data_IF_531146151876
#
_entry.id   IF_531146151876
#
_cell.length_a   1.000
_cell.length_b   1.000
_cell.length_c   1.000
_cell.angle_alpha   90.00
_cell.angle_beta   90.00
_cell.angle_gamma   90.00
#
_symmetry.space_group_name_H-M   'P 1'
#
loop_
_entity.id
_entity.type
_entity.pdbx_description
1 polymer ?
#
# COMPACT_ATOMS: atom_id res chain seq x y z
N UNK A 1 -3.28 -7.33 26.42
CA UNK A 1 -4.54 -7.51 25.51
C UNK A 1 -4.81 -9.48 24.60
N UNK A 2 -5.85 -9.59 24.37
CA UNK A 2 -6.11 -10.81 23.71
C UNK A 2 -5.56 -11.06 22.76
N UNK A 3 -5.25 -9.87 21.64
CA UNK A 3 -5.36 -9.76 20.27
C UNK A 3 -4.56 -8.33 19.57
N UNK A 4 -3.74 -7.95 19.06
CA UNK A 4 -3.20 -6.62 18.91
C UNK A 4 -4.48 -5.96 18.43
N UNK A 5 -4.37 -4.82 18.18
CA UNK A 5 -5.99 -3.82 17.68
C UNK A 5 -5.35 -3.00 16.34
N UNK A 6 -5.65 -2.80 15.43
CA UNK A 6 -4.93 -2.62 14.10
C UNK A 6 -6.08 -1.21 13.67
N UNK A 7 -5.76 0.26 14.06
CA UNK A 7 -7.30 1.23 13.60
C UNK A 7 -6.51 1.66 12.14
N UNK A 8 -7.35 1.21 11.53
CA UNK A 8 -7.59 1.40 10.01
C UNK A 8 -8.55 2.28 9.33
N UNK A 9 -7.87 2.73 8.06
CA UNK A 9 -9.30 3.34 7.35
C UNK A 9 -8.92 2.54 6.31
N UNK A 10 -10.74 1.62 5.96
CA UNK A 10 -10.60 1.27 4.71
C UNK A 10 -9.56 1.47 3.31
N UNK A 11 -10.03 2.64 3.26
CA UNK A 11 -9.53 3.63 1.81
C UNK A 11 -8.17 3.91 1.90
N UNK A 12 -7.60 4.27 2.84
CA UNK A 12 -6.13 4.34 2.94
C UNK A 12 -5.34 3.38 2.48
N UNK A 13 -4.35 3.31 1.68
CA UNK A 13 -3.20 2.01 1.10
C UNK A 13 -2.49 2.15 2.17
N UNK A 14 -1.71 2.93 2.65
CA UNK A 14 -0.83 2.62 4.14
C UNK A 14 -1.88 1.60 4.97
N UNK A 15 -2.88 2.09 4.96
CA UNK A 15 -3.70 1.17 5.95
C UNK A 15 -4.21 -0.18 5.13
N UNK A 16 -4.20 -0.20 3.72
CA UNK A 16 -4.37 -1.70 3.18
C UNK A 16 -3.62 -2.42 3.17
N UNK A 17 -2.26 -2.20 2.73
CA UNK A 17 -1.04 -2.98 3.08
C UNK A 17 -0.84 -3.28 4.07
N UNK A 18 -0.78 -2.45 5.59
CA UNK A 18 -0.56 -3.16 6.81
C UNK A 18 -1.94 -4.35 7.21
N UNK A 19 -3.00 -4.14 6.44
CA UNK A 19 -3.98 -5.44 6.82
C UNK A 19 -3.98 -6.34 6.11
N UNK A 20 -3.18 -6.36 4.67
CA UNK A 20 -2.59 -7.45 3.87
C UNK A 20 -1.99 -8.17 4.39
N UNK A 21 -0.76 -7.07 5.60
CA UNK A 21 0.24 -8.30 5.78
C UNK A 21 -0.07 -8.87 7.10
N UNK A 22 -0.90 -8.67 7.89
CA UNK A 22 -1.37 -9.36 9.24
C UNK A 22 -2.58 -10.39 8.64
N UNK A 23 -3.42 -10.14 7.91
CA UNK A 23 -4.17 -11.05 7.13
C UNK A 23 -3.29 -12.69 6.74
N UNK A 24 -2.27 -12.32 5.63
CA UNK A 24 -0.92 -13.04 5.13
C UNK A 24 -0.54 -13.78 6.42
N UNK A 25 0.00 -13.28 7.36
CA UNK A 25 0.75 -13.42 8.57
C UNK A 25 -0.15 -14.61 9.70
N UNK A 26 -1.63 -14.78 9.20
CA UNK A 26 -2.44 -15.61 9.94
C UNK A 26 -2.29 -14.90 11.75
N UNK A 27 -2.31 -13.52 11.15
CA UNK A 27 -2.33 -12.92 12.79
C UNK A 27 -3.90 -12.49 13.19
N UNK A 28 -4.16 -13.01 14.26
CA UNK A 28 -5.10 -12.42 14.75
C UNK A 28 -5.50 -11.38 15.21
N UNK A 29 -6.25 -10.35 14.42
CA UNK A 29 -6.26 -9.07 15.26
C UNK A 29 -7.56 -8.10 15.19
N UNK A 30 -7.38 -7.45 16.23
CA UNK A 30 -8.78 -6.36 16.09
C UNK A 30 -9.07 -5.29 15.26
N UNK A 31 -9.69 -5.33 14.38
CA UNK A 31 -10.21 -4.26 13.55
C UNK A 31 -10.64 -3.09 14.05
N UNK A 32 -10.06 -1.78 14.16
CA UNK A 32 -11.05 -0.81 14.32
C UNK A 32 -11.06 0.41 13.66
N UNK A 33 -12.43 0.56 12.26
CA UNK A 33 -12.18 1.45 11.14
C UNK A 33 -12.06 2.41 12.10
N UNK A 34 -11.14 3.92 11.25
CA UNK A 34 -11.53 5.06 12.09
C UNK A 34 -12.32 6.29 10.88
N UNK A 35 -13.07 7.08 11.41
CA UNK A 35 -13.35 7.99 11.07
C UNK A 35 -12.06 9.14 10.86
N UNK A 36 -11.89 9.68 9.98
CA UNK A 36 -10.67 10.51 10.45
C UNK A 36 -11.09 12.02 10.87
N UNK A 37 -12.40 11.98 10.41
CA UNK A 37 -12.52 13.51 10.89
C UNK A 37 -13.13 13.74 12.26
N UNK A 38 -13.47 12.57 13.05
CA UNK A 38 -13.81 12.42 14.42
C UNK A 38 -12.56 10.82 14.80
N UNK A 39 -11.67 11.19 15.32
CA UNK A 39 -10.49 10.10 15.49
C UNK A 39 -10.66 9.53 16.81
N UNK A 40 -11.30 8.44 17.16
CA UNK A 40 -11.27 7.64 18.48
C UNK A 40 -9.65 8.46 19.24
N UNK A 41 -10.43 8.68 20.44
CA UNK A 41 -9.36 9.64 21.98
C UNK A 41 -8.53 8.21 22.43
N UNK A 42 -8.87 6.92 22.33
CA UNK A 42 -7.90 6.21 22.62
C UNK A 42 -6.99 6.04 21.58
N UNK A 43 -7.15 6.26 20.56
CA UNK A 43 -5.77 6.03 19.29
C UNK A 43 -5.62 7.30 19.61
N UNK A 44 -5.99 8.23 19.69
CA UNK A 44 -4.89 9.57 19.70
C UNK A 44 -3.70 10.08 21.22
N UNK A 45 -4.08 9.12 22.01
CA UNK A 45 -3.41 8.61 23.49
C UNK A 45 -1.91 7.79 23.17
N UNK A 46 -2.18 7.01 22.13
CA UNK A 46 -1.00 5.85 21.81
C UNK A 46 -0.31 6.47 20.79
N UNK A 47 -0.82 7.27 19.62
CA UNK A 47 -0.26 7.73 18.53
C UNK A 47 -0.98 9.66 18.04
N UNK A 48 -0.46 10.21 18.56
CA UNK A 48 -0.63 11.89 19.17
C UNK A 48 -0.68 12.39 17.47
N UNK A 49 0.08 11.59 16.49
CA UNK A 49 0.16 11.77 15.17
C UNK A 49 -0.60 11.89 14.12
N UNK A 50 -1.95 10.80 14.62
CA UNK A 50 -3.26 10.83 14.48
C UNK A 50 -3.15 10.66 13.11
N UNK A 51 -2.56 9.59 12.41
CA UNK A 51 -2.20 8.94 11.11
C UNK A 51 -2.95 7.44 11.30
N UNK A 52 -3.41 7.10 10.12
CA UNK A 52 -3.84 5.49 9.87
C UNK A 52 -2.65 5.02 8.82
N UNK A 53 -2.09 3.83 9.37
CA UNK A 53 -2.85 2.54 10.34
C UNK A 53 -2.17 3.21 11.76
N UNK A 54 -2.48 2.47 12.45
CA UNK A 54 -1.58 2.32 13.58
C UNK A 54 -1.56 1.19 14.32
N UNK A 55 -0.91 0.03 14.73
CA UNK A 55 -0.65 -0.75 15.23
C UNK A 55 -0.45 -0.88 16.63
N UNK A 56 -1.62 -1.48 17.83
CA UNK A 56 -1.51 -1.52 19.17
C UNK A 56 -0.91 -2.63 19.71
N UNK A 57 0.10 -3.19 20.11
CA UNK A 57 0.15 -4.58 20.57
C UNK A 57 0.11 -4.05 22.01
N UNK A 58 0.13 -5.29 23.15
CA UNK A 58 0.42 -5.33 24.46
C UNK A 58 1.11 -3.93 24.91
N UNK A 59 2.86 -3.97 24.53
CA UNK A 59 4.11 -3.28 24.84
C UNK A 59 4.69 -2.54 24.05
N UNK A 60 3.62 -2.63 22.98
CA UNK A 60 4.71 -1.56 21.94
C UNK A 60 3.45 -0.69 21.05
N UNK A 61 3.69 -0.05 20.39
CA UNK A 61 2.87 0.57 19.38
C UNK A 61 3.28 1.05 18.32
N UNK A 62 3.09 1.06 16.97
CA UNK A 62 3.73 0.57 15.28
C UNK A 62 2.69 1.78 14.57
N UNK A 63 3.11 3.03 14.37
CA UNK A 63 2.57 3.76 13.73
C UNK A 63 3.00 3.69 12.42
N UNK A 64 4.43 3.15 11.49
CA UNK A 64 4.07 3.05 10.21
C UNK A 64 3.90 2.01 9.82
N UNK A 65 3.09 1.84 8.50
CA UNK A 65 2.72 0.67 7.62
C UNK A 65 4.10 -0.38 7.28
N UNK A 66 5.05 -0.01 7.00
CA UNK A 66 5.65 -0.65 6.74
C UNK A 66 6.69 -1.75 8.05
N UNK A 67 6.57 -0.80 8.98
CA UNK A 67 7.21 -1.59 10.51
C UNK A 67 6.01 -2.66 10.66
N UNK A 68 4.55 -2.01 10.80
CA UNK A 68 3.74 -3.10 10.65
C UNK A 68 3.48 -4.19 9.46
N UNK A 69 3.84 -4.20 8.34
CA UNK A 69 4.14 -5.24 7.48
C UNK A 69 5.20 -6.49 8.02
N UNK A 70 7.22 -5.41 8.46
CA UNK A 70 7.89 -6.21 8.57
C UNK A 70 7.42 -6.79 10.05
N UNK A 71 6.89 -6.20 11.18
CA UNK A 71 6.46 -6.88 12.45
C UNK A 71 6.12 -8.47 11.98
N UNK A 72 4.47 -8.16 11.05
CA UNK A 72 3.32 -8.95 10.56
C UNK A 72 4.44 -10.30 9.78
N UNK A 73 5.32 -9.94 9.38
CA UNK A 73 6.51 -10.94 8.24
C UNK A 73 6.76 -11.74 9.21
N UNK A 74 7.46 -10.93 10.81
CA UNK A 74 8.44 -11.62 11.31
C UNK A 74 8.05 -12.35 11.96
N UNK A 75 6.42 -12.38 12.47
CA UNK A 75 5.82 -13.26 13.17
C UNK A 75 5.68 -14.70 12.25
N UNK A 76 4.92 -14.73 11.03
CA UNK A 76 4.44 -15.84 9.90
C UNK A 76 4.69 -15.06 8.25
N UNK A 77 5.70 -15.58 7.99
CA UNK A 77 5.89 -15.39 6.32
C UNK A 77 5.89 -16.13 5.10
N UNK A 78 5.09 -17.62 5.61
CA UNK A 78 5.02 -18.61 4.66
C UNK A 78 4.07 -18.35 3.46
N UNK A 79 3.24 -17.65 3.32
CA UNK A 79 2.33 -16.84 2.47
C UNK A 79 2.99 -16.00 1.57
N UNK A 80 4.09 -15.53 1.68
CA UNK A 80 4.90 -14.99 0.57
C UNK A 80 5.97 -14.97 0.56
N UNK A 81 5.76 -15.22 -0.74
CA UNK A 81 7.30 -15.55 -1.74
C UNK A 81 8.83 -14.66 -1.37
N UNK A 82 9.31 -15.77 -1.43
CA UNK A 82 11.26 -15.43 -0.42
C UNK A 82 11.96 -14.72 -1.77
N UNK A 83 12.41 -13.58 -1.98
CA UNK A 83 12.80 -12.50 -2.26
C UNK A 83 14.65 -13.02 -2.33
N UNK A 84 14.84 -13.25 -3.49
CA UNK A 84 16.75 -13.12 -3.91
C UNK A 84 16.46 -11.73 -3.12
N UNK A 85 18.02 -11.42 -3.04
CA UNK A 85 18.90 -9.98 -2.75
C UNK A 85 18.43 -9.44 -3.69
N UNK A 86 18.82 -9.44 -5.09
CA UNK A 86 18.64 -8.40 -6.32
C UNK A 86 16.46 -7.91 -6.13
N UNK A 87 15.79 -9.08 -6.33
CA UNK A 87 14.56 -8.88 -5.95
C UNK A 87 13.97 -8.11 -4.61
N UNK A 88 14.97 -8.33 -3.67
CA UNK A 88 14.32 -7.44 -2.61
C UNK A 88 15.38 -6.03 -2.93
N UNK A 89 16.88 -5.97 -3.57
CA UNK A 89 16.69 -4.53 -3.06
C UNK A 89 15.90 -3.48 -4.44
N UNK A 90 15.51 -4.39 -5.50
CA UNK A 90 14.88 -3.66 -6.14
C UNK A 90 13.03 -3.38 -5.65
N UNK A 91 12.85 -4.14 -4.83
CA UNK A 91 11.63 -3.85 -3.56
C UNK A 91 11.92 -3.15 -2.95
N UNK A 92 12.58 -3.28 -2.30
CA UNK A 92 12.78 -1.51 -1.39
C UNK A 92 12.80 -0.37 -2.40
N UNK A 93 13.74 -0.19 -3.18
CA UNK A 93 13.61 1.05 -4.00
C UNK A 93 12.02 1.19 -4.39
N UNK A 94 11.48 0.44 -5.07
CA UNK A 94 10.21 0.90 -5.70
C UNK A 94 9.50 0.94 -4.60
N UNK A 95 9.31 0.41 -3.45
CA UNK A 95 8.65 0.89 -2.41
C UNK A 95 8.77 2.50 -2.14
N UNK A 96 10.08 3.08 -1.64
CA UNK A 96 10.28 4.16 -1.40
C UNK A 96 9.58 5.01 -2.79
N UNK A 97 10.01 4.61 -3.89
CA UNK A 97 9.48 5.81 -4.80
C UNK A 97 7.92 6.01 -4.37
N UNK A 98 6.96 4.70 -4.59
CA UNK A 98 5.80 4.74 -4.17
C UNK A 98 5.47 5.23 -2.80
N UNK A 99 6.05 5.59 -2.08
CA UNK A 99 5.77 6.33 -0.91
C UNK A 99 6.44 7.42 -0.59
N UNK A 100 6.83 8.07 -1.78
CA UNK A 100 7.67 9.12 -1.80
C UNK A 100 6.95 9.89 -3.34
N UNK A 101 7.36 9.77 -4.00
CA UNK A 101 7.27 10.34 -5.37
C UNK A 101 5.58 9.90 -6.29
N UNK A 102 5.81 8.52 -6.22
CA UNK A 102 4.47 8.26 -6.65
C UNK A 102 3.00 9.19 -5.78
N UNK A 103 3.13 8.76 -4.57
CA UNK A 103 2.11 9.45 -3.39
C UNK A 103 2.39 11.06 -3.58
N UNK A 104 3.16 11.33 -3.64
CA UNK A 104 3.21 12.91 -3.77
C UNK A 104 2.07 13.25 -4.77
N UNK A 105 2.52 12.71 -6.38
CA UNK A 105 2.42 12.91 -7.29
C UNK A 105 0.43 12.40 -7.15
N UNK A 106 0.02 11.59 -6.83
CA UNK A 106 -0.99 10.82 -6.72
C UNK A 106 -2.13 11.84 -6.16
N UNK A 107 -1.82 12.19 -4.84
CA UNK A 107 -2.00 13.36 -3.98
C UNK A 107 -2.88 14.84 -4.69
N UNK A 108 -1.81 14.91 -5.80
CA UNK A 108 -1.71 16.27 -6.30
C UNK A 108 -3.04 15.68 -7.30
N UNK A 109 -2.68 14.77 -7.97
CA UNK A 109 -3.24 14.39 -9.09
C UNK A 109 -4.87 14.69 -8.65
N UNK A 110 -5.41 13.41 -7.42
CA UNK A 110 -6.86 12.63 -6.77
C UNK A 110 -7.49 14.79 -5.78
N UNK A 111 -6.48 14.82 -5.59
CA UNK A 111 -7.20 16.24 -4.50
C UNK A 111 -6.79 17.42 -5.21
N UNK A 112 -6.32 17.76 -6.40
CA UNK A 112 -5.66 19.13 -6.74
C UNK A 112 -6.37 20.60 -6.65
N UNK A 113 -7.17 20.47 -6.43
CA UNK A 113 -8.07 21.91 -5.64
C UNK A 113 -7.55 22.11 -4.50
N UNK A 114 -6.84 21.16 -3.34
CA UNK A 114 -6.18 21.35 -1.85
C UNK A 114 -4.71 21.83 -1.92
N UNK A 115 -4.23 21.71 -3.40
CA UNK A 115 -2.95 21.73 -3.61
C UNK A 115 -2.32 23.17 -4.54
N UNK A 116 -3.59 23.53 -5.40
CA UNK A 116 -3.49 24.59 -6.28
C UNK A 116 -2.18 24.80 -7.35
N UNK A 117 -3.17 23.11 -7.75
CA UNK A 117 -1.84 22.44 -9.23
C UNK A 117 -2.45 22.00 -10.06
N UNK A 118 -1.70 21.73 -11.55
CA UNK A 118 -2.46 21.18 -12.41
C UNK A 118 -2.56 19.92 -12.71
N UNK A 119 -3.71 19.03 -12.47
CA UNK A 119 -3.85 17.87 -12.02
C UNK A 119 -3.04 16.49 -13.32
N UNK A 120 -3.06 17.40 -14.39
CA UNK A 120 -2.57 16.49 -15.45
C UNK A 120 -0.96 16.58 -15.56
N UNK A 121 -0.25 17.11 -15.26
CA UNK A 121 0.98 17.02 -14.99
C UNK A 121 1.65 16.10 -13.71
N UNK A 122 0.50 16.10 -12.44
CA UNK A 122 1.04 15.15 -11.75
C UNK A 122 0.44 13.47 -11.95
N UNK A 123 -0.62 13.25 -13.19
CA UNK A 123 -0.61 12.26 -13.34
C UNK A 123 0.31 11.62 -14.51
N UNK A 124 0.77 12.50 -15.27
CA UNK A 124 1.71 12.17 -16.01
C UNK A 124 3.06 11.47 -15.41
N UNK A 125 3.45 12.09 -14.49
CA UNK A 125 4.48 11.69 -13.28
C UNK A 125 3.83 9.84 -12.88
N UNK A 126 3.01 10.14 -12.46
CA UNK A 126 2.38 8.35 -12.30
C UNK A 126 2.49 7.85 -13.08
N UNK A 127 1.99 8.09 -14.34
CA UNK A 127 2.15 7.16 -15.69
C UNK A 127 3.30 6.45 -15.97
N UNK A 128 4.80 7.60 -15.92
CA UNK A 128 5.76 7.65 -16.17
C UNK A 128 6.64 6.10 -15.09
N UNK A 129 6.01 6.21 -13.58
CA UNK A 129 6.27 5.56 -12.90
C UNK A 129 5.77 3.81 -12.60
N UNK A 130 4.70 4.03 -13.18
CA UNK A 130 3.54 2.97 -13.65
C UNK A 130 4.47 2.40 -15.25
N UNK A 131 4.44 3.31 -15.87
CA UNK A 131 5.19 2.69 -17.22
C UNK A 131 6.86 1.69 -17.04
N UNK A 132 7.48 2.57 -15.94
CA UNK A 132 8.87 1.71 -15.53
C UNK A 132 8.71 0.50 -14.89
N UNK A 133 7.56 0.45 -13.99
CA UNK A 133 7.02 -0.46 -13.32
C UNK A 133 6.55 -2.13 -14.51
N UNK A 134 5.74 -1.33 -15.24
CA UNK A 134 5.14 -2.25 -16.34
C UNK A 134 6.38 -3.14 -17.02
N UNK A 135 7.57 -2.59 -17.49
CA UNK A 135 8.64 -3.02 -17.53
C UNK A 135 9.46 -4.50 -16.85
N UNK A 136 9.22 -4.27 -15.71
CA UNK A 136 10.33 -4.93 -14.73
C UNK A 136 8.97 -6.49 -13.94
N UNK A 137 7.59 -6.31 -14.60
CA UNK A 137 6.66 -7.33 -14.44
C UNK A 137 6.73 -8.35 -14.85
N UNK A 138 7.16 -9.60 -14.56
CA UNK A 138 7.39 -10.92 -15.00
C UNK A 138 6.04 -11.49 -16.02
N UNK A 139 5.90 -12.58 -16.80
CA UNK A 139 4.84 -12.69 -17.39
C UNK A 139 3.82 -13.61 -16.63
N UNK A 140 4.21 -13.67 -15.42
CA UNK A 140 3.70 -14.03 -13.93
C UNK A 140 2.27 -13.77 -13.34
N UNK A 141 1.74 -14.20 -12.34
CA UNK A 141 0.67 -13.89 -11.56
C UNK A 141 0.91 -12.73 -10.78
N UNK A 142 2.03 -12.48 -10.30
CA UNK A 142 2.44 -11.65 -9.48
C UNK A 142 3.58 -10.59 -10.46
N UNK A 143 4.25 -10.03 -9.28
CA UNK A 143 5.86 -8.93 -9.99
C UNK A 143 6.85 -10.15 -10.51
N UNK A 144 6.91 -11.02 -9.31
CA UNK A 144 8.24 -11.96 -9.49
C UNK A 144 7.85 -13.09 -9.79
N UNK A 145 6.60 -13.51 -9.68
CA UNK A 145 6.43 -15.12 -9.61
C UNK A 145 4.97 -15.24 -9.54
N UNK A 146 4.16 -16.64 -9.70
CA UNK A 146 3.04 -17.05 -9.10
C UNK A 146 2.92 -16.82 -7.69
N UNK A 147 3.76 -16.15 -6.75
CA UNK A 147 3.40 -16.24 -5.28
C UNK A 147 3.54 -14.72 -4.98
N UNK A 148 2.86 -14.08 -4.59
CA UNK A 148 2.49 -12.83 -3.54
C UNK A 148 3.71 -12.67 -2.96
N UNK A 149 4.29 -11.75 -3.54
CA UNK A 149 6.07 -10.86 -2.58
C UNK A 149 5.39 -9.24 -1.65
N UNK A 150 6.39 -9.65 -1.06
CA UNK A 150 6.38 -7.85 -0.02
C UNK A 150 5.77 -7.29 -1.38
N UNK A 151 6.85 -6.82 -2.61
CA UNK A 151 6.61 -5.62 -2.99
C UNK A 151 5.01 -5.77 -3.25
N UNK A 152 4.31 -6.85 -4.08
CA UNK A 152 2.96 -6.60 -4.51
C UNK A 152 1.79 -5.81 -3.03
N UNK A 153 2.52 -6.43 -2.09
CA UNK A 153 1.15 -5.87 -0.75
C UNK A 153 1.80 -4.25 -0.95
N UNK A 154 2.47 -4.20 -1.28
CA UNK A 154 2.99 -2.78 -0.72
C UNK A 154 2.82 -1.59 -1.99
N UNK A 155 2.67 -1.95 -3.05
CA UNK A 155 2.40 -0.97 -4.05
C UNK A 155 1.27 -0.83 -4.51
N UNK A 156 0.26 -2.18 -4.51
CA UNK A 156 -0.82 -2.39 -5.00
C UNK A 156 -1.58 -1.78 -4.74
N UNK A 157 -2.06 -0.98 -3.15
CA UNK A 157 -3.25 -0.14 -2.62
C UNK A 157 -3.13 1.04 -3.50
N UNK A 158 -1.65 1.65 -3.90
CA UNK A 158 -1.52 3.16 -4.48
C UNK A 158 -1.98 2.93 -5.59
N UNK A 159 -1.37 1.50 -6.81
CA UNK A 159 -1.88 1.84 -8.00
C UNK A 159 -3.61 1.67 -8.07
N UNK A 160 -4.39 0.83 -7.30
CA UNK A 160 -5.81 1.14 -6.89
C UNK A 160 -6.03 2.71 -6.69
N UNK A 161 -5.23 3.12 -5.78
CA UNK A 161 -5.93 4.53 -5.68
C UNK A 161 -6.18 5.34 -6.61
N UNK A 162 -4.93 5.28 -7.56
CA UNK A 162 -4.84 6.03 -9.03
C UNK A 162 -5.45 5.91 -9.76
N UNK A 163 -5.75 4.71 -10.02
CA UNK A 163 -7.12 4.00 -10.95
C UNK A 163 -8.24 4.41 -10.24
N UNK A 164 -8.94 4.76 -9.32
CA UNK A 164 -10.35 5.19 -8.42
C UNK A 164 -10.20 6.62 -8.73
N UNK A 165 -9.27 7.25 -9.24
CA UNK A 165 -8.62 8.77 -9.40
C UNK A 165 -9.90 9.35 -10.82
N UNK A 166 -9.54 8.23 -12.10
CA UNK A 166 -10.14 8.19 -13.45
C UNK A 166 -9.19 6.89 -13.90
N UNK A 167 -10.57 5.57 -13.90
CA UNK A 167 -10.84 4.28 -14.12
C UNK A 167 -11.02 4.30 -15.59
N UNK A 168 -11.38 4.98 -16.40
CA UNK A 168 -11.48 5.24 -17.62
C UNK A 168 -10.02 5.34 -18.19
N UNK A 169 -9.54 6.74 -17.65
CA UNK A 169 -8.36 7.20 -18.01
C UNK A 169 -7.03 5.80 -18.00
N UNK A 170 -7.21 5.07 -16.53
CA UNK A 170 -6.52 3.96 -16.37
C UNK A 170 -6.20 2.46 -17.26
N UNK A 171 -7.51 2.46 -17.40
CA UNK A 171 -7.83 1.11 -18.48
C UNK A 171 -7.35 1.46 -20.01
N UNK A 172 -7.56 2.64 -20.19
CA UNK A 172 -7.12 3.13 -21.62
C UNK A 172 -4.91 3.34 -21.86
N UNK A 173 -4.74 3.17 -20.65
CA UNK A 173 -2.94 3.10 -20.83
C UNK A 173 -2.54 1.84 -21.44
N UNK A 174 -1.07 1.95 -21.71
CA UNK A 174 -0.51 1.38 -22.65
C UNK A 174 0.66 0.20 -21.49
N UNK A 175 0.51 0.26 -20.24
CA UNK A 175 0.39 -0.40 -18.82
C UNK A 175 0.19 -1.54 -18.64
N UNK A 176 0.27 -2.20 -19.60
CA UNK A 176 -0.90 -3.54 -19.48
C UNK A 176 -0.70 -4.84 -18.44
N UNK A 177 0.74 -5.14 -18.18
CA UNK A 177 1.07 -6.04 -17.20
C UNK A 177 0.59 -5.01 -15.90
N UNK A 178 0.69 -3.66 -15.70
CA UNK A 178 0.29 -3.01 -14.45
C UNK A 178 -0.92 -3.18 -14.41
N UNK A 179 -2.01 -3.26 -15.17
CA UNK A 179 -3.26 -3.13 -15.35
C UNK A 179 -3.79 -4.85 -15.01
N UNK A 180 -3.19 -5.71 -15.69
CA UNK A 180 -3.33 -6.74 -15.64
C UNK A 180 -3.34 -7.36 -14.16
N UNK A 181 -1.98 -6.60 -13.74
CA UNK A 181 -1.72 -7.29 -11.78
C UNK A 181 -2.76 -6.68 -11.18
N UNK A 182 -3.31 -5.90 -11.48
CA UNK A 182 -4.08 -4.85 -9.99
C UNK A 182 -5.44 -5.20 -10.74
N UNK A 183 -6.03 -6.04 -11.86
CA UNK A 183 -7.16 -6.54 -11.63
C UNK A 183 -7.17 -8.43 -10.61
N UNK A 184 -5.90 -8.63 -10.98
CA UNK A 184 -5.70 -10.01 -10.11
C UNK A 184 -5.88 -9.65 -8.90
N UNK A 185 -5.50 -8.59 -8.70
CA UNK A 185 -5.05 -7.63 -6.96
C UNK A 185 -6.70 -7.76 -6.44
N UNK A 186 -7.89 -7.25 -7.42
CA UNK A 186 -8.67 -6.68 -6.88
C UNK A 186 -10.00 -8.06 -7.01
N UNK A 187 -9.61 -9.00 -7.37
CA UNK A 187 -10.08 -10.22 -7.55
C UNK A 187 -10.02 -11.07 -6.18
#
# INVERSE_FOLDING_TARGET
MKHPILYSFRRCPYAMRARMAIYLADIKCELREVYLKNKPTEMLEISPKGTVPVLQLNDQVIEESNEIIQWALSQNSKKLMILNSEQQDFALKTIHEFDTDFKHHLDRYKYSQRYDTDPQNHRDYCDEILGELDKSISDSKWIFSDEVSLLDISILPFIRQFKIADDEYFFNQKYLKVIKLLNQFED
#
